data_IF_950320882049
#
_entry.id   IF_950320882049
#
_cell.length_a   1.000
_cell.length_b   1.000
_cell.length_c   1.000
_cell.angle_alpha   90.00
_cell.angle_beta   90.00
_cell.angle_gamma   90.00
#
_symmetry.space_group_name_H-M   'P 1'
#
loop_
_entity.id
_entity.type
_entity.pdbx_description
1 polymer ?
#
# COMPACT_ATOMS: atom_id res chain seq x y z
N UNK A 1 -17.89 -15.30 13.74
CA UNK A 1 -19.02 -13.85 13.98
C UNK A 1 -18.43 -12.37 13.41
N UNK A 2 -16.92 -12.16 13.53
CA UNK A 2 -15.90 -11.26 13.69
C UNK A 2 -15.68 -10.19 12.56
N UNK A 3 -15.86 -11.31 11.44
CA UNK A 3 -15.84 -10.83 10.00
C UNK A 3 -17.00 -9.53 9.66
N UNK A 4 -17.40 -9.67 10.22
CA UNK A 4 -19.16 -8.85 10.12
C UNK A 4 -19.07 -7.77 10.20
N UNK A 5 -18.26 -7.21 10.99
CA UNK A 5 -18.07 -6.11 12.02
C UNK A 5 -16.96 -4.94 10.71
N UNK A 6 -16.37 -5.36 10.48
CA UNK A 6 -15.40 -5.00 9.50
C UNK A 6 -15.82 -4.45 8.33
N UNK A 7 -16.72 -5.86 7.52
CA UNK A 7 -17.33 -5.55 6.75
C UNK A 7 -18.69 -4.21 6.61
N UNK A 8 -19.61 -4.31 8.32
CA UNK A 8 -20.03 -3.07 7.99
C UNK A 8 -19.31 -1.52 7.75
N UNK A 9 -18.21 -1.52 8.34
CA UNK A 9 -17.32 -0.26 8.31
C UNK A 9 -16.88 -0.06 6.70
N UNK A 10 -16.34 -0.34 5.61
CA UNK A 10 -16.05 -1.15 4.03
C UNK A 10 -17.71 -0.80 3.35
N UNK A 11 -18.95 -1.35 4.16
CA UNK A 11 -20.36 -1.64 3.42
C UNK A 11 -20.76 -0.10 3.43
N UNK A 12 -20.18 0.91 4.10
CA UNK A 12 -21.33 2.30 4.12
C UNK A 12 -20.81 3.21 2.82
N UNK A 13 -19.52 2.80 2.05
CA UNK A 13 -19.16 3.15 1.13
C UNK A 13 -19.89 2.85 -0.37
N UNK A 14 -20.92 1.84 0.12
CA UNK A 14 -21.04 1.03 -1.62
C UNK A 14 -22.11 1.63 -1.87
N UNK A 15 -23.16 3.04 -1.27
CA UNK A 15 -24.14 3.42 -1.78
C UNK A 15 -24.05 4.46 -2.86
N UNK A 16 -23.54 4.22 -3.73
CA UNK A 16 -23.48 5.62 -4.49
C UNK A 16 -22.41 5.34 -5.86
N UNK A 17 -23.00 4.18 -6.55
CA UNK A 17 -23.17 4.27 -8.70
C UNK A 17 -23.92 3.09 -9.21
N UNK A 18 -24.81 3.53 -9.76
CA UNK A 18 -25.84 2.81 -10.47
C UNK A 18 -24.83 2.59 -11.97
N UNK A 19 -24.18 1.82 -12.27
CA UNK A 19 -23.76 0.70 -13.65
C UNK A 19 -23.66 -0.95 -13.37
N UNK A 20 -23.89 -1.44 -14.39
CA UNK A 20 -23.87 -2.78 -14.07
C UNK A 20 -22.88 -3.50 -14.09
N UNK A 21 -21.97 -3.47 -13.27
CA UNK A 21 -21.05 -4.71 -12.86
C UNK A 21 -21.36 -5.34 -11.52
N UNK A 22 -21.83 -6.64 -11.09
CA UNK A 22 -22.09 -7.59 -10.62
C UNK A 22 -21.04 -7.75 -10.29
N UNK A 23 -19.54 -6.87 -9.82
CA UNK A 23 -18.46 -7.00 -8.65
C UNK A 23 -18.43 -6.60 -6.94
N UNK A 24 -19.13 -7.99 -6.55
CA UNK A 24 -19.80 -7.75 -5.35
C UNK A 24 -18.94 -8.16 -4.29
N UNK A 25 -16.96 -7.51 -4.76
CA UNK A 25 -16.05 -7.47 -4.23
C UNK A 25 -15.51 -6.11 -3.34
N UNK A 26 -15.40 -6.21 -2.15
CA UNK A 26 -15.52 -5.29 -1.65
C UNK A 26 -13.63 -4.15 -1.43
N UNK A 27 -14.48 -3.10 -1.78
CA UNK A 27 -13.05 -1.76 -2.30
C UNK A 27 -13.38 -0.71 -1.14
N UNK A 28 -11.86 -0.39 -0.79
CA UNK A 28 -12.01 0.64 0.18
C UNK A 28 -10.46 1.82 -0.49
N UNK A 29 -11.05 2.99 -0.39
CA UNK A 29 -10.00 3.81 -1.18
C UNK A 29 -9.70 4.75 0.30
N UNK A 30 -8.08 5.28 0.16
CA UNK A 30 -7.40 5.92 1.30
C UNK A 30 -6.63 6.53 0.78
N UNK A 31 -7.17 8.10 1.72
CA UNK A 31 -6.19 9.29 0.69
C UNK A 31 -5.45 9.84 2.06
N UNK A 32 -4.00 10.12 1.33
CA UNK A 32 -3.24 10.45 2.67
C UNK A 32 -1.96 11.10 2.69
N UNK A 33 -1.05 10.45 3.32
CA UNK A 33 0.37 11.07 3.10
C UNK A 33 1.69 10.23 3.22
N UNK A 34 2.64 10.33 2.17
CA UNK A 34 3.69 9.65 1.52
C UNK A 34 5.09 9.89 2.11
N UNK A 35 5.60 9.27 3.53
CA UNK A 35 6.94 10.31 3.56
C UNK A 35 7.97 9.21 3.65
N UNK A 36 9.38 9.23 2.81
CA UNK A 36 10.04 9.01 2.58
C UNK A 36 11.43 9.32 2.74
N UNK A 37 12.15 8.17 3.29
CA UNK A 37 13.51 8.37 3.57
C UNK A 37 14.40 7.77 2.94
N UNK A 38 15.60 8.06 2.48
CA UNK A 38 16.88 6.90 2.21
C UNK A 38 17.53 7.17 2.52
N UNK A 39 18.38 5.65 2.02
CA UNK A 39 19.79 4.97 2.88
C UNK A 39 20.70 5.71 2.51
N UNK A 40 20.98 6.69 1.26
CA UNK A 40 21.45 7.32 0.64
C UNK A 40 22.19 8.61 1.41
N UNK A 41 20.86 9.17 1.95
CA UNK A 41 21.08 10.42 2.41
C UNK A 41 20.24 10.13 3.85
N UNK A 42 20.60 9.91 4.90
CA UNK A 42 19.92 9.04 5.92
C UNK A 42 19.53 10.48 6.88
N UNK A 43 20.54 11.48 6.62
CA UNK A 43 20.44 13.10 7.24
C UNK A 43 19.35 13.61 6.58
N UNK A 44 19.25 13.64 5.58
CA UNK A 44 18.65 14.63 4.69
C UNK A 44 17.02 14.87 5.09
N UNK A 45 15.82 15.86 5.13
CA UNK A 45 14.49 16.09 5.16
C UNK A 45 13.96 14.98 4.36
N UNK A 46 12.84 14.16 4.83
CA UNK A 46 12.43 13.49 4.34
C UNK A 46 11.62 14.35 2.98
N UNK A 47 11.60 13.28 2.18
CA UNK A 47 10.89 13.81 0.79
C UNK A 47 9.01 13.38 1.37
N UNK A 48 7.75 13.96 1.21
CA UNK A 48 6.78 13.86 1.44
C UNK A 48 5.67 14.30 0.56
N UNK A 49 5.00 13.15 -0.13
CA UNK A 49 4.08 13.43 -0.95
C UNK A 49 2.51 13.29 -0.48
N UNK A 50 1.83 14.75 -0.61
CA UNK A 50 0.77 14.67 0.40
C UNK A 50 -0.79 14.16 -1.12
N UNK A 51 -2.12 14.15 -0.61
CA UNK A 51 -3.03 13.39 -1.65
C UNK A 51 -2.58 12.34 -2.34
N UNK A 52 -1.53 11.43 -2.27
CA UNK A 52 -1.43 9.97 -2.18
C UNK A 52 -2.46 9.34 -2.12
N UNK A 53 -3.45 8.00 -2.75
CA UNK A 53 -4.48 7.31 -2.52
C UNK A 53 -3.95 5.76 -2.74
N UNK A 54 -4.27 5.12 -1.95
CA UNK A 54 -4.30 3.64 -1.71
C UNK A 54 -5.45 3.09 -2.02
N UNK A 55 -5.58 2.08 -2.79
CA UNK A 55 -6.97 1.23 -2.68
C UNK A 55 -6.48 -0.63 -2.51
N UNK A 56 -7.70 -0.57 -1.49
CA UNK A 56 -7.49 -1.61 -0.73
C UNK A 56 -9.09 -2.76 -1.65
N UNK A 57 -8.42 -3.50 -2.25
CA UNK A 57 -9.46 -4.28 -2.73
C UNK A 57 -9.46 -6.26 -2.51
N UNK A 58 -10.91 -6.65 -2.33
CA UNK A 58 -10.54 -7.76 -2.10
C UNK A 58 -10.91 -8.86 -2.88
N UNK A 59 -10.22 -9.58 -3.34
CA UNK A 59 -10.14 -10.38 -4.27
C UNK A 59 -10.88 -12.05 -4.39
N UNK A 60 -11.35 -12.82 -5.33
CA UNK A 60 -12.36 -13.73 -5.39
C UNK A 60 -11.88 -15.22 -4.39
N UNK A 61 -10.96 -14.92 -3.76
CA UNK A 61 -10.31 -15.78 -2.36
C UNK A 61 -10.43 -15.67 -1.60
N UNK A 62 -11.03 -14.45 -1.16
CA UNK A 62 -11.07 -13.76 0.44
C UNK A 62 -9.91 -12.87 0.58
N UNK A 63 -9.04 -12.71 -0.09
CA UNK A 63 -7.75 -12.39 0.32
C UNK A 63 -7.85 -10.68 -0.24
N UNK A 64 -7.08 -10.08 0.44
CA UNK A 64 -6.84 -8.50 0.09
C UNK A 64 -6.04 -8.27 -0.90
N UNK A 65 -6.17 -7.06 -2.02
CA UNK A 65 -4.97 -6.62 -2.69
C UNK A 65 -4.91 -5.16 -2.13
N UNK A 66 -3.44 -4.57 -2.04
CA UNK A 66 -3.52 -2.75 -1.48
C UNK A 66 -2.65 -2.77 -3.03
N UNK A 67 -3.43 -1.79 -4.11
CA UNK A 67 -2.78 -0.58 -4.93
C UNK A 67 -2.26 0.34 -4.40
N UNK A 68 -1.08 0.64 -4.56
CA UNK A 68 -0.64 2.30 -4.52
C UNK A 68 -0.69 2.99 -5.53
N UNK A 69 -1.03 3.90 -6.12
CA UNK A 69 -0.96 4.46 -7.31
C UNK A 69 0.09 5.94 -7.48
N UNK A 70 1.14 5.76 -8.10
CA UNK A 70 1.28 7.33 -8.24
C UNK A 70 2.25 7.70 -7.37
N UNK A 71 2.93 6.12 -6.72
CA UNK A 71 3.88 6.55 -5.64
C UNK A 71 5.59 7.07 -6.59
N UNK A 72 5.93 8.17 -5.24
CA UNK A 72 7.10 8.43 -5.89
C UNK A 72 8.54 8.84 -4.73
N UNK A 73 9.45 8.09 -5.20
CA UNK A 73 10.24 8.59 -3.57
C UNK A 73 10.88 9.41 -3.19
N UNK A 74 10.86 10.57 -4.95
CA UNK A 74 11.90 11.84 -4.32
C UNK A 74 11.05 12.88 -5.63
N UNK A 75 11.60 14.04 -5.41
CA UNK A 75 10.52 14.83 -6.00
C UNK A 75 11.35 15.00 -7.33
N UNK A 76 12.67 14.88 -7.71
CA UNK A 76 13.86 14.64 -8.89
C UNK A 76 12.85 13.46 -9.90
N UNK A 77 12.00 12.41 -9.14
CA UNK A 77 11.35 11.11 -9.92
C UNK A 77 10.87 11.43 -10.97
N UNK A 78 11.44 11.28 -12.19
CA UNK A 78 11.27 11.69 -13.37
C UNK A 78 9.22 10.84 -13.33
N UNK A 79 9.11 9.68 -13.23
CA UNK A 79 7.73 8.53 -13.19
C UNK A 79 7.56 8.05 -11.82
N UNK A 80 6.76 7.88 -11.74
CA UNK A 80 6.00 7.34 -10.51
C UNK A 80 5.29 6.09 -11.18
N UNK A 81 5.60 5.05 -10.05
CA UNK A 81 5.20 3.78 -9.62
C UNK A 81 3.85 3.18 -8.97
N UNK A 82 3.50 2.64 -10.03
CA UNK A 82 1.85 1.45 -9.42
C UNK A 82 2.26 0.28 -8.76
N UNK A 83 2.54 0.29 -7.37
CA UNK A 83 2.73 -0.54 -6.41
C UNK A 83 1.95 -2.06 -6.06
N UNK A 84 1.62 -2.95 -6.23
CA UNK A 84 0.81 -3.42 -6.04
C UNK A 84 1.13 -5.02 -5.38
N UNK A 85 0.70 -4.75 -3.72
CA UNK A 85 0.61 -5.97 -2.56
C UNK A 85 -0.16 -6.94 -2.60
N UNK A 86 -0.39 -8.10 -3.35
CA UNK A 86 -0.86 -8.71 -3.84
C UNK A 86 -1.27 -10.07 -2.26
N UNK A 87 -2.06 -10.75 -2.02
CA UNK A 87 -2.08 -12.14 -0.89
C UNK A 87 -2.05 -11.40 0.33
N UNK A 88 -2.90 -10.14 0.59
CA UNK A 88 -3.08 -9.53 1.50
C UNK A 88 -3.93 -10.34 2.98
N UNK A 89 -3.49 -11.18 3.80
CA UNK A 89 -4.17 -11.42 4.58
C UNK A 89 -4.35 -10.39 5.80
N UNK A 90 -5.27 -9.68 6.87
CA UNK A 90 -5.36 -9.62 7.77
C UNK A 90 -5.69 -9.89 8.93
N UNK A 91 -4.85 -9.73 10.40
CA UNK A 91 -5.23 -10.60 11.65
C UNK A 91 -5.24 -9.71 12.54
N UNK A 92 -6.33 -9.59 13.15
CA UNK A 92 -6.24 -9.05 14.75
C UNK A 92 -6.18 -10.11 16.00
N UNK A 93 -5.07 -10.20 16.22
CA UNK A 93 -4.52 -11.10 17.04
C UNK A 93 -4.80 -11.65 18.10
N UNK A 94 -4.71 -10.24 18.81
CA UNK A 94 -4.93 -9.55 19.77
C UNK A 94 -6.53 -9.19 20.76
N UNK A 95 -6.85 -9.26 19.44
CA UNK A 95 -8.87 -8.94 19.62
C UNK A 95 -8.81 -7.17 20.12
N UNK A 96 -7.73 -6.14 19.47
CA UNK A 96 -8.06 -4.47 20.03
C UNK A 96 -8.60 -3.99 19.10
N UNK A 97 -8.68 -4.42 17.98
CA UNK A 97 -9.54 -3.73 16.45
C UNK A 97 -8.56 -3.09 15.52
N UNK A 98 -7.37 -3.42 15.95
CA UNK A 98 -6.56 -3.16 14.97
C UNK A 98 -6.26 -4.64 14.17
N UNK A 99 -6.41 -4.27 12.65
CA UNK A 99 -6.00 -5.64 11.85
C UNK A 99 -4.67 -5.02 11.07
N UNK A 100 -3.52 -6.58 11.41
CA UNK A 100 -2.41 -6.16 10.57
C UNK A 100 -2.46 -7.11 9.67
N UNK A 101 -1.57 -5.54 8.36
CA UNK A 101 -1.89 -6.73 6.63
C UNK A 101 -0.55 -6.93 6.53
N UNK A 102 -0.35 -8.33 6.27
CA UNK A 102 1.05 -9.18 6.18
C UNK A 102 0.63 -9.83 4.49
N UNK A 103 1.45 -9.72 3.55
CA UNK A 103 1.76 -10.59 2.46
C UNK A 103 2.57 -11.44 2.17
N UNK A 104 2.23 -12.67 1.49
CA UNK A 104 2.83 -13.70 1.29
C UNK A 104 3.64 -13.84 0.01
N UNK A 105 3.23 -12.84 -0.91
CA UNK A 105 3.99 -12.90 -2.18
C UNK A 105 5.73 -11.96 -2.12
N UNK A 106 6.95 -12.79 -2.68
CA UNK A 106 7.80 -12.91 -3.00
C UNK A 106 8.74 -12.78 -4.04
N UNK A 107 9.21 -12.11 -4.93
CA UNK A 107 9.38 -10.87 -4.78
C UNK A 107 7.93 -10.28 -5.05
N UNK A 108 7.54 -9.33 -3.99
CA UNK A 108 7.13 -7.68 -4.61
C UNK A 108 7.71 -6.82 -5.63
N UNK A 109 7.26 -6.81 -6.89
CA UNK A 109 7.63 -5.94 -7.76
C UNK A 109 6.81 -4.58 -8.27
N UNK A 110 7.44 -3.65 -7.86
CA UNK A 110 6.33 -2.81 -8.82
C UNK A 110 6.38 -2.48 -10.28
N UNK A 111 5.34 -1.57 -10.49
CA UNK A 111 4.61 -1.68 -11.77
C UNK A 111 4.89 -0.08 -12.44
N UNK A 112 5.25 -0.31 -14.14
CA UNK A 112 5.65 1.43 -14.41
C UNK A 112 4.31 0.94 -16.03
N UNK A 113 2.73 1.71 -16.20
CA UNK A 113 2.76 1.53 -17.25
C UNK A 113 2.02 0.30 -17.35
N UNK A 114 1.38 -0.55 -16.46
CA UNK A 114 1.09 -1.68 -16.81
C UNK A 114 1.74 -2.85 -16.77
N UNK A 115 3.09 -2.79 -17.03
CA UNK A 115 4.18 -3.60 -16.77
C UNK A 115 5.25 -4.21 -15.26
N UNK A 116 5.74 -5.32 -15.05
CA UNK A 116 6.92 -4.93 -13.99
C UNK A 116 7.88 -4.58 -14.24
N UNK A 117 8.32 -3.98 -13.39
CA UNK A 117 9.82 -2.70 -13.21
C UNK A 117 10.43 -3.70 -12.69
N UNK A 118 11.61 -4.41 -12.81
CA UNK A 118 12.28 -5.74 -12.18
C UNK A 118 13.74 -4.58 -11.78
N UNK A 119 13.67 -3.29 -12.27
CA UNK A 119 14.70 -2.26 -11.27
C UNK A 119 14.64 -2.27 -9.78
N UNK A 120 13.23 -2.49 -9.59
CA UNK A 120 13.01 -2.53 -8.52
C UNK A 120 12.33 -3.88 -7.39
N UNK A 121 12.22 -4.14 -6.13
CA UNK A 121 11.18 -4.73 -5.62
C UNK A 121 11.35 -4.22 -4.25
N UNK A 122 10.07 -4.76 -3.80
CA UNK A 122 9.74 -4.55 -2.25
C UNK A 122 9.98 -5.68 -1.39
N UNK A 123 11.34 -5.80 -0.72
CA UNK A 123 11.65 -6.56 0.13
C UNK A 123 11.30 -6.73 1.58
N UNK A 124 10.55 -5.44 1.88
CA UNK A 124 9.44 -5.20 3.46
C UNK A 124 7.90 -4.38 2.93
N UNK A 125 7.80 -5.01 3.56
CA UNK A 125 6.13 -4.25 3.53
C UNK A 125 5.18 -4.68 5.04
N UNK A 126 4.70 -4.17 5.84
CA UNK A 126 3.64 -4.46 6.63
C UNK A 126 2.71 -3.37 6.48
N UNK A 127 1.69 -3.48 6.88
CA UNK A 127 0.19 -2.71 7.15
C UNK A 127 -0.46 -2.77 8.12
N UNK A 128 -1.02 -1.62 8.55
CA UNK A 128 -2.40 -1.53 9.79
C UNK A 128 -3.59 -0.92 9.74
N UNK A 129 -4.27 -1.68 9.84
CA UNK A 129 -5.88 -1.09 9.40
C UNK A 129 -6.41 -0.70 11.32
N UNK A 130 -7.23 0.33 11.16
CA UNK A 130 -7.73 0.30 12.46
C UNK A 130 -8.75 1.61 12.35
N UNK A 131 -10.08 1.55 13.08
CA UNK A 131 -11.03 3.00 12.62
C UNK A 131 -11.17 3.68 11.47
N UNK A 132 -11.04 3.17 10.48
CA UNK A 132 -10.97 3.85 9.28
C UNK A 132 -9.37 4.44 8.66
N UNK A 133 -8.68 4.24 9.48
CA UNK A 133 -6.92 4.34 8.90
C UNK A 133 -6.65 3.57 8.44
N UNK A 134 -5.18 3.95 7.69
CA UNK A 134 -4.36 2.83 7.01
C UNK A 134 -3.43 3.52 7.01
N UNK A 135 -2.65 2.90 8.14
CA UNK A 135 -0.84 2.73 8.06
C UNK A 135 0.54 1.85 7.20
N UNK A 136 0.73 2.27 6.16
CA UNK A 136 1.51 1.08 5.74
C UNK A 136 2.44 1.64 5.76
N UNK A 137 3.91 0.43 6.19
CA UNK A 137 5.70 0.62 5.92
C UNK A 137 5.89 -0.08 5.13
N UNK A 138 6.93 -0.03 3.86
CA UNK A 138 7.40 -0.78 3.02
C UNK A 138 8.77 -0.03 2.73
N UNK A 139 9.60 -0.92 2.55
CA UNK A 139 11.20 -0.95 1.49
C UNK A 139 11.00 -0.66 0.29
N UNK A 140 11.39 0.04 -0.66
CA UNK A 140 11.89 0.11 -2.28
C UNK A 140 12.77 0.14 -2.39
N UNK A 141 13.36 -1.39 -2.93
CA UNK A 141 14.56 -1.42 -3.19
C UNK A 141 15.14 -1.41 -4.64
N UNK A 142 16.37 -0.40 -4.79
CA UNK A 142 16.70 -0.21 -6.41
C UNK A 142 18.14 -1.04 -6.34
N UNK A 143 18.29 -2.50 -6.87
CA UNK A 143 19.09 -3.33 -6.35
C UNK A 143 20.49 -2.65 -7.68
N UNK A 144 19.97 -1.71 -8.36
CA UNK A 144 20.99 -1.13 -10.12
C UNK A 144 21.76 -0.28 -9.09
N UNK A 145 21.40 0.38 -7.78
CA UNK A 145 22.32 1.70 -7.52
C UNK A 145 22.99 1.46 -6.56
N UNK A 146 24.21 1.07 -6.35
CA UNK A 146 24.87 0.80 -5.20
C UNK A 146 24.85 2.21 -4.62
N UNK A 147 25.01 1.74 -2.94
CA UNK A 147 25.47 3.15 -1.68
C UNK A 147 26.21 2.36 -1.13
N UNK A 148 27.56 2.95 -1.46
CA UNK A 148 28.68 1.78 -0.45
C UNK A 148 28.63 0.24 -0.67
N UNK A 149 28.30 -0.71 0.14
CA UNK A 149 28.66 -1.80 -0.19
C UNK A 149 27.05 -2.22 -0.22
N UNK A 150 25.93 -1.75 -0.11
CA UNK A 150 24.73 -1.72 -0.11
C UNK A 150 23.73 -1.20 -1.61
N UNK A 151 22.53 -1.84 -1.59
CA UNK A 151 21.75 -0.83 -2.62
C UNK A 151 20.97 0.05 -2.19
N UNK A 152 20.65 0.82 -3.48
CA UNK A 152 19.68 1.92 -2.96
C UNK A 152 18.11 1.54 -1.89
N UNK A 153 17.76 2.09 -1.09
CA UNK A 153 16.89 1.17 -0.33
C UNK A 153 16.04 3.21 0.24
N UNK A 154 14.82 2.95 -0.32
CA UNK A 154 13.75 3.46 -0.02
C UNK A 154 12.78 3.25 1.03
N UNK A 155 12.90 3.68 2.22
CA UNK A 155 11.79 3.52 3.65
C UNK A 155 10.55 4.23 3.30
N UNK A 156 9.61 4.05 2.82
CA UNK A 156 8.15 4.69 2.63
C UNK A 156 7.48 4.33 3.75
N UNK A 157 7.08 5.36 4.48
CA UNK A 157 5.41 5.21 5.22
C UNK A 157 3.95 5.87 4.66
N UNK A 158 3.11 5.35 4.73
CA UNK A 158 2.14 6.18 4.44
C UNK A 158 0.92 5.97 5.14
N UNK A 159 0.46 7.29 5.48
CA UNK A 159 -1.11 7.16 6.74
C UNK A 159 -1.99 7.90 6.33
N UNK A 160 -3.05 7.28 6.29
CA UNK A 160 -4.54 8.02 5.60
C UNK A 160 -5.51 7.10 6.09
N UNK A 161 -6.80 8.02 5.72
CA UNK A 161 -7.97 7.62 5.93
C UNK A 161 -8.59 7.47 4.93
N UNK A 162 -9.86 6.45 5.41
CA UNK A 162 -10.87 6.23 4.09
C UNK A 162 -11.16 7.54 3.81
N UNK A 163 -11.72 7.17 2.71
CA UNK A 163 -12.64 8.16 1.18
C UNK A 163 -14.18 7.73 1.14
N UNK A 164 -14.84 8.69 2.01
CA UNK A 164 -16.65 8.17 2.20
C UNK A 164 -16.77 8.69 0.56
#
# INVERSE_FOLDING_TARGET
>A
MKKLLILLALAACAACNTEDDNDNRQKATFGGTLTVTSNRHPEATPFVASNISFELTEDNSGLFKLTMHEVRFAQSMPMSLTIVIPELKYEDSDGDGIYELTSTADPIVPYIGGKPYNAFAIPMFTGRLANGSLEVIFTCRNAQIPVGDETLDHKAVYKGTILL
#
